data_IF_881887576370
#
_entry.id   IF_881887576370
#
_cell.length_a   1.000
_cell.length_b   1.000
_cell.length_c   1.000
_cell.angle_alpha   90.00
_cell.angle_beta   90.00
_cell.angle_gamma   90.00
#
_symmetry.space_group_name_H-M   'P 1'
#
loop_
_entity.id
_entity.type
_entity.pdbx_description
1 polymer ?
#
# COMPACT_ATOMS: atom_id res chain seq x y z
N UNK A 1 -16.07 13.67 -10.07
CA UNK A 1 -14.61 13.46 -10.09
C UNK A 1 -15.21 12.33 -10.89
N UNK A 2 -13.88 11.36 -11.71
CA UNK A 2 -13.85 10.24 -11.56
C UNK A 2 -12.94 9.82 -11.44
N UNK A 3 -12.71 8.40 -10.71
CA UNK A 3 -11.07 8.05 -10.29
C UNK A 3 -10.97 6.42 -10.84
N UNK A 4 -9.33 6.19 -11.09
CA UNK A 4 -9.62 4.95 -11.80
C UNK A 4 -7.77 4.62 -10.68
N UNK A 5 -8.03 3.64 -9.96
CA UNK A 5 -6.64 3.09 -9.41
C UNK A 5 -6.36 1.80 -10.15
N UNK A 6 -4.96 1.55 -9.86
CA UNK A 6 -3.88 0.19 -10.49
C UNK A 6 -3.69 -0.17 -9.36
N UNK A 7 -3.30 -0.97 -9.26
CA UNK A 7 -2.21 -1.84 -8.45
C UNK A 7 -1.31 -2.46 -9.41
N UNK A 8 0.02 -2.21 -9.04
CA UNK A 8 0.89 -3.04 -9.64
C UNK A 8 1.94 -3.52 -8.75
N UNK A 9 1.85 -5.10 -9.02
CA UNK A 9 2.50 -6.17 -7.74
C UNK A 9 4.14 -5.93 -8.51
N UNK A 10 4.89 -5.69 -7.08
CA UNK A 10 4.14 -6.19 -6.03
C UNK A 10 4.06 -4.58 -5.26
N UNK A 11 4.72 -3.98 -5.44
CA UNK A 11 4.40 -2.81 -4.42
C UNK A 11 4.08 -1.09 -4.81
N UNK A 12 3.66 -1.33 -5.91
CA UNK A 12 3.49 0.41 -6.77
C UNK A 12 1.72 0.58 -7.17
N UNK A 13 1.28 1.66 -6.65
CA UNK A 13 -0.13 1.95 -7.18
C UNK A 13 -0.04 3.45 -8.20
N UNK A 14 -1.19 3.41 -8.63
CA UNK A 14 -1.62 4.49 -9.60
C UNK A 14 -2.61 4.80 -8.85
N UNK A 15 -3.01 6.68 -8.68
CA UNK A 15 -3.97 7.01 -8.42
C UNK A 15 -4.39 7.88 -9.49
N UNK A 16 -5.47 7.99 -10.44
CA UNK A 16 -5.79 9.01 -11.49
C UNK A 16 -7.39 9.57 -10.99
N UNK A 17 -7.18 10.78 -11.47
CA UNK A 17 -7.89 11.18 -10.31
C UNK A 17 -8.67 12.76 -11.29
N UNK A 18 -10.05 12.43 -12.28
CA UNK A 18 -10.31 13.63 -12.98
C UNK A 18 -11.15 14.38 -12.10
N UNK A 19 -11.22 15.95 -12.55
CA UNK A 19 -12.44 16.74 -11.55
C UNK A 19 -12.86 17.20 -12.65
N UNK A 20 -13.88 17.83 -12.56
CA UNK A 20 -14.94 18.38 -12.98
C UNK A 20 -14.57 19.52 -14.41
N UNK A 21 -13.44 20.52 -13.67
CA UNK A 21 -12.73 21.10 -14.31
C UNK A 21 -11.77 20.74 -14.96
N UNK A 22 -11.79 19.61 -15.57
CA UNK A 22 -11.03 18.75 -16.58
C UNK A 22 -9.62 18.87 -16.38
N UNK A 23 -9.09 19.29 -14.91
CA UNK A 23 -7.90 18.57 -14.28
C UNK A 23 -7.69 17.15 -14.35
N UNK A 24 -6.67 16.88 -14.45
CA UNK A 24 -5.80 15.48 -14.46
C UNK A 24 -4.92 15.07 -13.43
N UNK A 25 -5.11 14.45 -12.15
CA UNK A 25 -4.41 14.48 -10.96
C UNK A 25 -3.88 13.22 -11.04
N UNK A 26 -2.74 12.56 -11.18
CA UNK A 26 -1.96 11.36 -11.20
C UNK A 26 -0.65 11.15 -9.93
N UNK A 27 -1.43 10.45 -9.45
CA UNK A 27 -0.14 10.14 -8.34
C UNK A 27 0.20 8.94 -8.47
N UNK A 28 1.58 8.54 -7.93
CA UNK A 28 2.26 7.18 -8.50
C UNK A 28 3.12 6.83 -7.26
N UNK A 29 2.54 6.12 -6.17
CA UNK A 29 3.36 5.53 -5.09
C UNK A 29 4.23 4.37 -5.82
N UNK A 30 5.52 4.19 -4.66
CA UNK A 30 6.35 2.69 -4.99
C UNK A 30 6.78 2.72 -3.80
N UNK A 31 6.50 1.76 -2.66
CA UNK A 31 6.71 1.61 -1.54
C UNK A 31 7.80 0.55 -1.42
N UNK A 32 9.09 0.88 -1.20
CA UNK A 32 10.26 0.23 -2.02
C UNK A 32 11.04 -0.70 -0.73
N UNK A 33 10.89 -1.78 -0.29
CA UNK A 33 11.36 -2.42 0.97
C UNK A 33 12.81 -2.36 0.52
N UNK A 34 13.45 -2.10 2.06
CA UNK A 34 15.02 -1.96 2.51
C UNK A 34 14.99 -3.24 3.34
N UNK A 35 14.26 -3.47 4.08
CA UNK A 35 14.17 -4.17 5.22
C UNK A 35 13.03 -4.77 6.05
N UNK A 36 13.24 -6.02 7.03
CA UNK A 36 11.72 -6.01 7.23
C UNK A 36 11.12 -4.93 8.45
N UNK A 37 11.54 -4.00 8.74
CA UNK A 37 11.38 -2.51 9.53
C UNK A 37 11.43 -1.47 8.30
N UNK A 38 11.88 -1.11 7.65
CA UNK A 38 12.54 0.04 6.47
C UNK A 38 11.57 -0.06 5.23
N UNK A 39 10.91 0.77 4.69
CA UNK A 39 11.13 0.93 3.14
C UNK A 39 10.78 2.32 2.88
N UNK A 40 11.14 2.72 1.58
CA UNK A 40 11.47 4.12 1.16
C UNK A 40 9.95 4.36 0.46
N UNK A 41 8.94 5.39 0.60
CA UNK A 41 8.05 5.77 -0.54
C UNK A 41 8.81 6.63 -1.52
N UNK A 42 8.80 6.34 -2.65
CA UNK A 42 8.80 7.22 -3.82
C UNK A 42 7.53 7.48 -4.56
N UNK A 43 7.20 8.93 -4.75
CA UNK A 43 5.95 9.40 -4.95
C UNK A 43 6.24 10.53 -6.16
N UNK A 44 5.64 10.11 -6.78
CA UNK A 44 5.98 11.23 -7.83
C UNK A 44 3.67 12.02 -8.22
N UNK A 45 4.04 12.95 -8.59
CA UNK A 45 2.51 13.29 -9.04
C UNK A 45 2.73 14.35 -10.07
N UNK A 46 1.86 13.69 -11.46
CA UNK A 46 1.43 14.36 -12.70
C UNK A 46 0.31 15.08 -12.83
N UNK A 47 0.07 16.50 -13.21
CA UNK A 47 -1.32 17.16 -13.84
C UNK A 47 -0.99 17.81 -14.52
N UNK A 48 -1.90 17.95 -15.61
CA UNK A 48 -2.01 18.88 -16.82
C UNK A 48 -2.31 20.07 -16.67
N UNK A 49 -2.12 21.07 -15.63
CA UNK A 49 -2.27 22.27 -15.67
C UNK A 49 -0.65 22.70 -15.75
N UNK A 50 -0.56 24.14 -15.61
CA UNK A 50 0.64 25.04 -15.76
C UNK A 50 0.88 25.45 -14.32
N UNK A 51 2.44 25.79 -14.39
CA UNK A 51 2.54 26.63 -12.90
C UNK A 51 1.97 28.34 -12.45
N UNK A 52 1.45 28.45 -13.53
CA UNK A 52 0.91 29.87 -13.59
C UNK A 52 -0.76 29.66 -13.05
N UNK A 53 -1.19 28.87 -13.37
CA UNK A 53 -2.58 28.03 -12.31
C UNK A 53 -2.45 27.09 -10.94
N UNK A 54 -1.54 26.77 -10.94
CA UNK A 54 -0.99 25.70 -9.86
C UNK A 54 0.35 25.72 -9.29
N UNK A 55 1.38 26.75 -8.65
CA UNK A 55 2.87 26.21 -8.58
C UNK A 55 2.79 24.96 -8.12
N UNK A 56 3.89 24.29 -8.84
CA UNK A 56 3.86 23.39 -8.03
C UNK A 56 4.73 23.04 -7.24
N UNK A 57 5.73 23.84 -6.47
CA UNK A 57 5.61 23.84 -4.45
C UNK A 57 4.52 23.62 -4.30
N UNK A 58 3.35 24.29 -4.03
CA UNK A 58 2.57 24.15 -3.56
C UNK A 58 1.76 22.67 -3.23
N UNK A 59 2.15 22.18 -4.20
CA UNK A 59 1.68 20.26 -4.55
C UNK A 59 2.62 19.75 -3.47
N UNK A 60 3.72 19.92 -3.93
CA UNK A 60 5.11 19.17 -3.31
C UNK A 60 4.75 19.75 -1.67
N UNK A 61 4.29 20.61 -1.15
CA UNK A 61 4.58 20.67 0.47
C UNK A 61 3.01 20.27 0.79
N UNK A 62 1.90 20.61 0.18
CA UNK A 62 0.95 20.02 0.61
C UNK A 62 0.98 18.16 0.61
N UNK A 63 1.46 17.55 -0.33
CA UNK A 63 1.54 16.41 -0.48
C UNK A 63 2.78 15.71 0.81
N UNK A 64 3.90 16.44 1.10
CA UNK A 64 4.54 16.70 2.23
C UNK A 64 4.00 16.10 3.80
N UNK A 65 3.23 17.27 3.75
CA UNK A 65 2.26 17.27 5.12
C UNK A 65 1.61 15.75 4.98
N UNK A 66 0.78 15.49 4.23
CA UNK A 66 -0.01 14.17 4.04
C UNK A 66 0.99 13.41 4.48
N UNK A 67 2.08 12.87 3.65
CA UNK A 67 3.15 11.94 3.66
C UNK A 67 3.33 12.16 5.21
N UNK A 68 4.01 12.61 5.72
CA UNK A 68 4.16 12.79 7.01
C UNK A 68 3.07 12.25 8.12
N UNK A 69 2.17 12.60 7.98
CA UNK A 69 0.89 11.98 8.58
C UNK A 69 0.40 10.43 8.18
N UNK A 70 0.69 10.05 7.07
CA UNK A 70 0.65 9.03 7.01
C UNK A 70 1.86 7.83 7.50
N UNK A 71 3.08 8.63 7.52
CA UNK A 71 4.35 7.83 8.19
C UNK A 71 4.24 7.66 9.64
N UNK A 72 3.74 8.53 10.64
CA UNK A 72 3.31 8.69 12.24
C UNK A 72 2.64 7.71 12.08
N UNK A 73 2.06 7.26 11.32
CA UNK A 73 0.86 6.28 11.50
C UNK A 73 1.52 5.25 11.32
N UNK A 74 2.24 4.51 10.15
CA UNK A 74 2.52 3.49 9.67
C UNK A 74 3.50 3.23 10.60
N UNK A 75 4.89 4.02 11.32
CA UNK A 75 5.77 3.57 11.70
C UNK A 75 5.39 3.78 13.96
N UNK A 76 3.74 3.65 13.99
CA UNK A 76 2.99 3.33 14.91
C UNK A 76 2.71 1.93 14.55
N UNK A 77 3.12 1.36 13.77
CA UNK A 77 1.85 -0.20 14.34
C UNK A 77 3.25 -1.65 14.09
N UNK A 78 2.65 -2.52 14.19
CA UNK A 78 4.02 -3.71 13.99
C UNK A 78 4.41 -3.83 12.81
N UNK A 79 5.81 -3.44 12.36
CA UNK A 79 6.78 -4.13 10.92
C UNK A 79 5.87 -5.14 10.28
N UNK A 80 5.86 -6.24 11.13
CA UNK A 80 5.44 -7.36 10.78
C UNK A 80 3.76 -7.70 10.41
N UNK A 81 3.44 -7.21 9.61
CA UNK A 81 1.94 -7.08 9.35
C UNK A 81 1.68 -8.66 8.91
N UNK A 82 0.37 -9.04 9.33
CA UNK A 82 0.13 -10.16 8.24
C UNK A 82 -0.51 -9.94 6.92
N UNK A 83 -0.02 -10.32 5.75
CA UNK A 83 -0.63 -10.93 4.86
C UNK A 83 -1.12 -11.58 4.45
N UNK A 84 -1.19 -12.91 5.54
CA UNK A 84 -1.95 -14.08 4.98
C UNK A 84 -3.21 -14.32 5.96
N UNK A 85 -4.28 -13.55 5.32
CA UNK A 85 -5.71 -13.27 6.04
C UNK A 85 -6.60 -14.58 6.33
N UNK A 86 -6.12 -15.98 5.96
CA UNK A 86 -6.08 -17.21 6.68
C UNK A 86 -6.00 -17.28 8.05
N UNK A 87 -5.11 -16.52 8.50
CA UNK A 87 -4.37 -16.59 10.07
C UNK A 87 -5.45 -16.00 10.80
N UNK A 88 -7.14 -16.69 11.02
CA UNK A 88 -7.93 -15.84 11.97
C UNK A 88 -7.24 -15.77 13.53
N UNK A 89 -8.00 -15.00 14.07
CA UNK A 89 -8.04 -14.00 15.25
C UNK A 89 -6.95 -13.06 15.12
N UNK A 90 -6.24 -12.36 14.42
CA UNK A 90 -5.07 -11.46 14.56
C UNK A 90 -5.10 -10.01 14.31
N UNK A 91 -6.01 -9.95 12.70
CA UNK A 91 -6.67 -9.01 12.19
C UNK A 91 -8.13 -9.08 11.71
N UNK A 92 -8.84 -7.98 12.06
CA UNK A 92 -10.62 -7.95 11.68
C UNK A 92 -10.55 -7.14 10.77
N UNK A 93 -11.20 -7.18 9.44
CA UNK A 93 -11.41 -6.69 8.25
C UNK A 93 -12.89 -6.39 8.17
N UNK A 94 -13.39 -5.26 7.76
CA UNK A 94 -14.13 -4.11 7.66
C UNK A 94 -14.92 -4.78 5.96
N UNK A 95 -16.09 -4.11 5.77
CA UNK A 95 -16.17 -4.17 3.97
C UNK A 95 -15.67 -3.02 3.25
N UNK A 96 -15.45 -1.58 4.22
CA UNK A 96 -14.03 -0.94 3.38
C UNK A 96 -12.57 -0.92 2.93
N UNK A 97 -12.28 -2.63 4.09
CA UNK A 97 -10.59 -2.58 4.08
C UNK A 97 -10.88 -3.81 2.31
N UNK A 98 -11.80 -4.17 1.47
CA UNK A 98 -11.73 -4.77 0.55
C UNK A 98 -10.41 -4.59 0.12
N UNK A 99 -10.11 -3.26 -0.70
CA UNK A 99 -8.75 -2.97 -1.63
C UNK A 99 -7.87 -3.54 -0.95
N UNK A 100 -7.38 -3.14 0.30
CA UNK A 100 -6.41 -3.96 0.73
C UNK A 100 -6.31 -5.99 1.29
N UNK A 101 -7.63 -6.46 1.23
CA UNK A 101 -7.60 -7.87 0.89
C UNK A 101 -7.47 -8.03 0.01
N UNK A 102 -7.80 -7.44 -1.24
CA UNK A 102 -7.60 -8.16 -2.70
C UNK A 102 -5.89 -7.87 -2.33
N UNK A 103 -5.42 -6.63 -2.23
CA UNK A 103 -3.73 -6.50 -2.47
C UNK A 103 -3.05 -7.85 -1.78
N UNK A 104 -3.56 -7.87 -0.82
CA UNK A 104 -2.86 -9.04 0.50
C UNK A 104 -2.88 -10.69 -0.29
N UNK A 105 -4.20 -10.85 -1.01
CA UNK A 105 -4.46 -11.90 -1.70
C UNK A 105 -3.64 -12.19 -3.30
N UNK A 106 -3.31 -10.85 -4.01
CA UNK A 106 -2.26 -11.10 -4.96
C UNK A 106 -0.66 -10.89 -4.25
N UNK A 107 -0.62 -10.57 -3.18
CA UNK A 107 0.82 -10.83 -2.94
C UNK A 107 0.68 -12.52 -2.68
N UNK A 108 0.05 -12.96 -1.73
CA UNK A 108 0.05 -14.16 -1.45
C UNK A 108 0.46 -15.23 -2.63
N UNK A 109 -0.53 -14.66 -3.78
CA UNK A 109 -0.42 -15.34 -4.82
C UNK A 109 0.89 -15.26 -5.74
N UNK A 110 1.45 -14.39 -5.98
CA UNK A 110 2.89 -13.89 -6.10
C UNK A 110 4.10 -15.07 -5.78
N UNK A 111 4.03 -15.12 -4.15
CA UNK A 111 4.95 -16.02 -3.37
C UNK A 111 4.97 -17.22 -3.81
N UNK A 112 3.91 -17.76 -3.88
CA UNK A 112 3.05 -19.37 -4.21
C UNK A 112 3.71 -19.29 -5.83
N UNK A 113 3.46 -18.68 -6.39
CA UNK A 113 3.76 -18.96 -7.77
C UNK A 113 5.33 -18.59 -7.99
N UNK A 114 6.34 -18.45 -7.03
CA UNK A 114 7.91 -18.66 -7.03
C UNK A 114 8.01 -19.48 -5.99
N UNK A 115 7.08 -20.55 -5.17
CA UNK A 115 7.79 -21.44 -4.50
C UNK A 115 7.96 -20.69 -3.36
N UNK A 116 7.33 -19.43 -2.61
CA UNK A 116 7.59 -18.91 -1.09
C UNK A 116 6.28 -18.83 -0.40
N UNK A 117 6.74 -18.56 0.97
CA UNK A 117 5.39 -18.46 1.39
C UNK A 117 5.79 -17.08 2.49
N UNK A 118 5.02 -16.81 3.01
CA UNK A 118 4.59 -15.62 4.13
C UNK A 118 5.50 -16.26 4.96
N UNK A 119 6.71 -15.28 5.63
CA UNK A 119 7.24 -15.23 6.90
C UNK A 119 6.71 -14.19 7.68
N UNK A 120 6.40 -15.14 9.11
CA UNK A 120 5.43 -13.90 9.94
C UNK A 120 6.22 -14.46 11.44
N UNK A 121 6.80 -14.04 12.27
CA UNK A 121 7.30 -13.70 13.57
C UNK A 121 6.35 -14.37 14.74
N UNK A 122 4.82 -13.93 14.70
CA UNK A 122 3.76 -14.14 15.24
C UNK A 122 2.98 -15.23 15.31
N UNK A 123 3.60 -16.21 15.49
CA UNK A 123 2.78 -17.69 16.34
C UNK A 123 3.98 -18.67 15.86
N UNK A 124 4.41 -20.02 16.55
CA UNK A 124 4.98 -21.13 16.08
C UNK A 124 4.12 -21.73 15.01
N UNK A 125 4.74 -22.21 14.01
CA UNK A 125 3.93 -23.37 13.04
C UNK A 125 4.17 -24.60 13.93
N UNK A 126 2.80 -24.62 14.06
CA UNK A 126 2.13 -26.79 15.11
C UNK A 126 1.99 -27.08 13.74
N UNK A 127 3.25 -28.10 13.01
CA UNK A 127 3.01 -29.11 12.26
C UNK A 127 2.18 -29.74 12.47
N UNK A 128 1.11 -30.28 11.98
CA UNK A 128 0.05 -31.31 12.14
C UNK A 128 0.60 -32.66 12.87
N UNK A 129 1.70 -33.01 12.66
CA UNK A 129 2.05 -34.14 13.75
C UNK A 129 1.70 -33.74 15.05
N UNK A 130 1.80 -32.52 15.54
CA UNK A 130 1.56 -32.22 17.23
C UNK A 130 -0.07 -32.18 17.21
N UNK A 131 -1.00 -33.09 16.56
CA UNK A 131 -2.41 -32.85 17.43
C UNK A 131 -2.98 -34.17 16.90
N UNK A 132 -2.08 -35.13 17.88
CA UNK A 132 -2.59 -36.53 18.22
C UNK A 132 -2.79 -36.66 19.43
#
# INVERSE_FOLDING_TARGET
RHMRNAYFLPFSRRLDIEYPSGIRHIIINCFTPIDDGRMQLCQWLFRNDTEADCAAQMLIDFDDEITQEDKDILESTDPDALVDTRRRGVEYSMESDKPGMLIRKHLMQLLARHGEAEVHRGMKVITLAQAA
#
